data_IF_747184927007
#
_entry.id   IF_747184927007
#
_cell.length_a   1.000
_cell.length_b   1.000
_cell.length_c   1.000
_cell.angle_alpha   90.00
_cell.angle_beta   90.00
_cell.angle_gamma   90.00
#
_symmetry.space_group_name_H-M   'P 1'
#
loop_
_entity.id
_entity.type
_entity.pdbx_description
1 polymer ?
#
# COMPACT_ATOMS: atom_id res chain seq x y z
N UNK A 1 -17.09 27.52 -1.00
CA UNK A 1 -16.03 27.09 -1.74
C UNK A 1 -15.59 25.95 -1.75
N UNK A 2 -15.62 25.80 -3.31
CA UNK A 2 -15.42 24.59 -4.02
C UNK A 2 -13.76 24.20 -2.81
N UNK A 3 -13.41 23.01 -2.72
CA UNK A 3 -11.71 22.25 -3.13
C UNK A 3 -10.99 21.97 -4.03
N UNK A 4 -10.30 22.49 -4.40
CA UNK A 4 -9.49 22.05 -5.48
C UNK A 4 -9.01 20.53 -5.07
N UNK A 5 -8.42 20.00 -6.40
CA UNK A 5 -8.44 18.44 -6.32
C UNK A 5 -7.28 18.13 -5.55
N UNK A 6 -6.10 19.37 -6.05
CA UNK A 6 -4.20 19.49 -5.10
C UNK A 6 -4.52 19.73 -3.55
N UNK A 7 -5.64 20.46 -3.29
CA UNK A 7 -5.71 20.73 -1.50
C UNK A 7 -6.36 18.90 -1.02
N UNK A 8 -7.44 18.77 -1.42
CA UNK A 8 -7.79 17.62 -1.29
C UNK A 8 -6.92 16.05 -1.14
N UNK A 9 -6.23 15.99 -2.00
CA UNK A 9 -5.05 14.96 -2.24
C UNK A 9 -4.36 14.99 -1.23
N UNK A 10 -3.90 16.00 -0.80
CA UNK A 10 -2.60 16.38 0.13
C UNK A 10 -3.20 15.36 1.45
N UNK A 11 -4.41 15.23 1.48
CA UNK A 11 -4.89 14.45 3.03
C UNK A 11 -5.36 12.68 2.54
N UNK A 12 -5.41 12.02 1.31
CA UNK A 12 -5.63 10.94 0.91
C UNK A 12 -4.51 9.66 1.77
N UNK A 13 -3.55 10.27 2.59
CA UNK A 13 -3.00 9.50 3.13
C UNK A 13 -3.25 9.22 4.91
N UNK A 14 -4.50 9.38 5.08
CA UNK A 14 -5.39 9.67 6.20
C UNK A 14 -7.11 9.00 5.73
N UNK A 15 -7.73 8.95 6.95
CA UNK A 15 -9.71 8.88 6.39
C UNK A 15 -9.84 9.94 5.88
N UNK A 16 -11.24 9.26 5.44
CA UNK A 16 -12.18 10.80 4.95
C UNK A 16 -12.67 11.62 5.91
N UNK A 17 -12.94 10.86 7.52
CA UNK A 17 -13.01 11.82 8.78
C UNK A 17 -12.07 12.93 8.93
N UNK A 18 -11.28 12.00 8.87
CA UNK A 18 -9.59 12.60 9.61
C UNK A 18 -9.27 13.90 8.94
N UNK A 19 -9.23 13.63 7.72
CA UNK A 19 -9.53 15.01 6.55
C UNK A 19 -10.32 15.91 6.90
N UNK A 20 -11.37 15.48 6.91
CA UNK A 20 -12.63 16.71 7.09
C UNK A 20 -12.32 17.58 8.55
N UNK A 21 -11.69 16.51 9.56
CA UNK A 21 -11.27 17.23 10.78
C UNK A 21 -10.55 18.19 10.43
N UNK A 22 -9.31 17.37 9.69
CA UNK A 22 -7.98 18.57 9.02
C UNK A 22 -8.13 19.60 8.59
N UNK A 23 -9.23 19.61 7.53
CA UNK A 23 -10.02 20.59 6.47
C UNK A 23 -10.83 21.72 7.59
N UNK A 24 -11.27 20.99 8.75
CA UNK A 24 -12.43 21.90 9.03
C UNK A 24 -13.65 22.26 8.48
N UNK A 25 -14.29 21.30 8.04
CA UNK A 25 -15.42 20.97 7.42
C UNK A 25 -16.26 19.71 7.66
N UNK A 26 -17.59 19.98 7.33
CA UNK A 26 -18.24 18.76 7.61
C UNK A 26 -18.00 17.61 6.73
N UNK A 27 -18.04 16.29 6.69
CA UNK A 27 -17.68 15.39 6.06
C UNK A 27 -18.69 15.14 4.69
N UNK A 28 -19.91 15.45 5.11
CA UNK A 28 -20.76 15.84 3.81
C UNK A 28 -20.07 16.70 2.77
N UNK A 29 -19.65 18.18 3.25
CA UNK A 29 -19.32 18.84 2.66
C UNK A 29 -17.99 18.64 1.27
N UNK A 30 -17.44 17.75 2.68
CA UNK A 30 -16.13 16.79 2.05
C UNK A 30 -16.57 16.13 0.92
N UNK A 31 -17.41 15.08 1.53
CA UNK A 31 -17.82 14.55 -0.17
C UNK A 31 -18.10 14.58 -1.14
N UNK A 32 -19.23 15.94 -0.81
CA UNK A 32 -19.63 17.00 -1.92
C UNK A 32 -17.98 17.62 -2.47
N UNK A 33 -17.77 17.91 -2.03
CA UNK A 33 -16.82 18.80 -2.99
C UNK A 33 -15.51 17.57 -3.30
N UNK A 34 -15.12 16.10 -3.18
CA UNK A 34 -14.60 15.39 -3.72
C UNK A 34 -15.30 15.03 -5.06
N UNK A 35 -17.08 14.42 -4.73
CA UNK A 35 -17.75 13.92 -6.27
C UNK A 35 -17.51 15.43 -7.26
N UNK A 36 -17.23 16.41 -6.69
CA UNK A 36 -17.01 18.19 -7.77
C UNK A 36 -15.76 17.97 -8.42
N UNK A 37 -14.44 17.62 -7.75
CA UNK A 37 -13.32 17.36 -8.46
C UNK A 37 -13.67 15.93 -9.25
N UNK A 38 -14.16 14.70 -9.19
CA UNK A 38 -14.54 13.77 -9.78
C UNK A 38 -14.14 12.84 -9.37
N UNK A 39 -13.18 12.81 -7.90
CA UNK A 39 -13.10 12.11 -6.81
C UNK A 39 -14.14 10.76 -6.68
N UNK A 40 -14.45 10.00 -6.88
CA UNK A 40 -15.78 9.05 -6.26
C UNK A 40 -15.71 7.84 -5.03
N UNK A 41 -14.10 7.96 -4.89
CA UNK A 41 -14.20 7.25 -3.54
C UNK A 41 -13.02 7.40 -3.16
N UNK A 42 -12.78 7.44 -1.88
CA UNK A 42 -11.55 8.05 -1.11
C UNK A 42 -10.42 7.24 -1.23
N UNK A 43 -9.17 7.10 -1.34
CA UNK A 43 -8.19 6.41 -1.97
C UNK A 43 -7.76 5.48 -1.11
N UNK A 44 -8.14 6.22 0.49
CA UNK A 44 -7.20 5.37 1.38
C UNK A 44 -7.28 4.24 2.04
N UNK A 45 -8.22 3.52 1.42
CA UNK A 45 -8.23 2.05 2.23
C UNK A 45 -6.83 1.22 0.90
N UNK A 46 -7.22 1.42 0.03
CA UNK A 46 -5.83 0.99 -1.09
C UNK A 46 -4.89 1.24 -0.50
N UNK A 47 -4.47 2.72 -1.03
CA UNK A 47 -3.11 2.99 -0.30
C UNK A 47 -2.91 2.79 0.62
N UNK A 48 -3.96 2.47 2.09
CA UNK A 48 -3.24 2.12 3.23
C UNK A 48 -2.80 0.27 2.79
N UNK A 49 -3.79 -0.12 1.99
CA UNK A 49 -3.04 -1.63 1.97
C UNK A 49 -1.29 -1.93 0.74
N UNK A 50 -1.52 -1.16 0.17
CA UNK A 50 -0.27 -0.99 -0.84
C UNK A 50 0.66 -0.90 0.19
N UNK A 51 0.39 0.40 1.34
CA UNK A 51 1.47 0.35 2.25
C UNK A 51 1.99 -0.26 3.30
N UNK A 52 0.85 -1.44 3.57
CA UNK A 52 1.38 -2.37 4.31
C UNK A 52 2.03 -3.70 3.64
N UNK A 53 1.84 -3.57 2.57
CA UNK A 53 2.26 -4.43 1.31
C UNK A 53 4.07 -4.18 1.16
N UNK A 54 3.94 -3.21 0.62
CA UNK A 54 5.79 -2.89 0.61
C UNK A 54 6.57 -2.75 1.70
N UNK A 55 5.84 -2.42 3.07
CA UNK A 55 6.33 -2.03 4.32
C UNK A 55 6.72 -3.88 4.69
N UNK A 56 5.92 -5.03 4.59
CA UNK A 56 6.17 -6.39 4.47
C UNK A 56 7.27 -6.38 3.53
N UNK A 57 7.23 -6.23 2.42
CA UNK A 57 8.31 -6.49 1.76
C UNK A 57 9.79 -6.17 2.20
N UNK A 58 9.88 -4.72 2.22
CA UNK A 58 10.68 -4.44 2.40
C UNK A 58 11.52 -4.81 4.24
N UNK A 59 10.83 -5.27 5.09
CA UNK A 59 10.94 -6.07 6.20
C UNK A 59 11.58 -7.30 5.73
N UNK A 60 11.63 -8.27 4.54
CA UNK A 60 12.04 -9.28 4.20
C UNK A 60 12.80 -8.99 3.87
N UNK A 61 13.40 -8.45 2.76
CA UNK A 61 14.49 -7.93 2.28
C UNK A 61 15.83 -7.69 3.96
N UNK A 62 15.25 -6.82 4.57
CA UNK A 62 16.02 -6.23 5.18
C UNK A 62 17.08 -7.33 6.13
N UNK A 63 16.01 -8.38 6.93
CA UNK A 63 16.01 -9.70 7.35
C UNK A 63 16.67 -10.57 6.64
N UNK A 64 16.89 -10.21 4.76
CA UNK A 64 17.78 -11.42 4.53
C UNK A 64 19.53 -10.78 4.61
N UNK A 65 19.20 -10.05 4.82
CA UNK A 65 20.94 -8.99 4.90
C UNK A 65 21.46 -9.56 6.17
N UNK A 66 20.44 -9.66 7.20
CA UNK A 66 21.11 -10.29 8.94
C UNK A 66 21.39 -11.89 8.85
N UNK A 67 20.85 -12.48 8.06
CA UNK A 67 21.14 -13.82 8.54
C UNK A 67 22.13 -14.71 7.51
N UNK A 68 23.32 -13.77 6.87
CA UNK A 68 24.12 -13.89 5.99
C UNK A 68 25.41 -14.17 6.90
N UNK A 69 25.61 -14.22 7.98
CA UNK A 69 26.99 -13.85 8.78
C UNK A 69 27.31 -15.44 9.79
N UNK A 70 26.45 -16.48 9.53
CA UNK A 70 26.35 -17.84 10.04
C UNK A 70 26.29 -19.51 9.24
N UNK A 71 26.78 -19.22 7.82
CA UNK A 71 26.34 -20.40 6.91
C UNK A 71 27.61 -20.16 5.62
N UNK A 72 28.99 -20.97 5.94
CA UNK A 72 30.20 -21.43 4.88
C UNK A 72 29.71 -22.38 4.24
N UNK A 73 28.39 -21.85 3.18
CA UNK A 73 27.96 -23.52 2.73
C UNK A 73 27.37 -22.75 1.30
N UNK A 74 28.39 -23.13 0.40
CA UNK A 74 27.86 -23.25 -1.30
C UNK A 74 27.22 -22.03 -2.21
N UNK A 75 27.33 -21.18 -2.94
CA UNK A 75 26.87 -20.54 -3.41
C UNK A 75 25.83 -20.78 -3.85
N UNK A 76 25.04 -21.02 -3.90
CA UNK A 76 23.71 -21.40 -5.11
C UNK A 76 23.01 -20.14 -5.47
N UNK A 77 23.22 -19.66 -6.75
CA UNK A 77 22.56 -18.89 -7.61
C UNK A 77 21.11 -18.09 -7.45
N UNK A 78 20.21 -18.66 -6.71
CA UNK A 78 18.97 -18.60 -5.94
C UNK A 78 18.51 -17.40 -5.25
N UNK A 79 19.69 -17.33 -4.56
CA UNK A 79 19.64 -16.20 -3.49
C UNK A 79 19.39 -15.07 -4.03
N UNK A 80 20.07 -14.84 -5.09
CA UNK A 80 20.40 -13.37 -5.85
C UNK A 80 18.70 -13.03 -6.49
N UNK A 81 18.37 -14.10 -7.22
CA UNK A 81 17.31 -14.10 -7.94
C UNK A 81 16.08 -13.72 -7.31
N UNK A 82 15.96 -14.50 -5.91
CA UNK A 82 14.58 -14.14 -5.12
C UNK A 82 14.81 -12.37 -4.76
N UNK A 83 16.14 -11.60 -4.42
CA UNK A 83 16.34 -10.54 -3.89
C UNK A 83 15.57 -9.91 -5.01
N UNK A 84 16.16 -10.18 -6.35
CA UNK A 84 15.49 -9.11 -7.61
C UNK A 84 14.01 -9.24 -8.21
N UNK A 85 14.02 -10.56 -7.65
CA UNK A 85 12.47 -10.55 -7.37
C UNK A 85 11.23 -9.48 -6.65
N UNK A 86 12.01 -9.65 -5.23
CA UNK A 86 11.49 -9.14 -4.32
C UNK A 86 11.25 -7.29 -4.28
N UNK A 87 12.62 -6.94 -5.01
CA UNK A 87 13.03 -5.42 -5.15
C UNK A 87 12.13 -5.04 -6.60
N UNK A 88 11.74 -5.77 -7.46
CA UNK A 88 10.88 -5.33 -8.42
C UNK A 88 9.49 -5.64 -8.34
N UNK A 89 8.80 -6.17 -7.54
CA UNK A 89 7.82 -6.30 -6.75
C UNK A 89 7.28 -4.97 -5.71
N UNK A 90 8.37 -4.46 -4.98
CA UNK A 90 8.22 -3.26 -4.78
C UNK A 90 8.59 -1.95 -5.24
N UNK A 91 9.26 -2.25 -6.30
CA UNK A 91 9.13 -0.92 -7.31
C UNK A 91 7.92 -1.25 -8.27
N UNK A 92 7.16 -1.84 -8.44
CA UNK A 92 5.59 -2.17 -8.87
C UNK A 92 4.67 -1.44 -7.92
N UNK A 93 5.04 -1.72 -6.84
CA UNK A 93 4.03 -1.51 -5.79
C UNK A 93 4.29 -0.15 -5.51
N UNK A 94 5.23 0.90 -5.35
CA UNK A 94 5.30 2.33 -5.36
C UNK A 94 4.99 2.69 -6.62
N UNK A 95 5.08 2.38 -7.54
CA UNK A 95 4.65 3.05 -8.56
C UNK A 95 2.88 2.98 -9.06
N UNK A 96 1.92 1.88 -8.83
CA UNK A 96 1.06 2.17 -8.41
C UNK A 96 0.41 3.03 -7.28
N UNK A 97 1.03 3.26 -5.94
CA UNK A 97 0.97 3.75 -5.66
C UNK A 97 0.85 5.08 -5.48
N UNK A 98 1.49 5.83 -6.58
CA UNK A 98 2.07 6.99 -7.09
C UNK A 98 0.90 7.50 -8.30
N UNK A 99 0.75 6.28 -9.04
CA UNK A 99 -0.43 6.13 -10.01
C UNK A 99 -1.95 6.69 -9.14
N UNK A 100 -2.19 6.40 -7.63
CA UNK A 100 -3.74 6.27 -6.96
C UNK A 100 -3.25 7.24 -6.31
N UNK A 101 -2.34 8.44 -6.09
CA UNK A 101 -2.19 9.36 -5.90
C UNK A 101 -2.30 10.79 -6.56
N UNK A 102 -2.42 10.46 -8.00
CA UNK A 102 -2.63 11.16 -8.75
C UNK A 102 -3.60 10.83 -9.63
N UNK A 103 -4.25 9.90 -9.38
CA UNK A 103 -5.36 9.75 -9.36
C UNK A 103 -6.38 8.54 -8.44
N UNK A 104 -7.11 9.30 -8.29
CA UNK A 104 -7.57 8.49 -7.06
C UNK A 104 -8.62 7.18 -7.69
N UNK A 105 -9.20 7.24 -8.58
CA UNK A 105 -10.10 6.87 -9.48
C UNK A 105 -9.32 5.18 -9.84
N UNK A 106 -8.31 5.37 -9.99
CA UNK A 106 -7.10 4.43 -11.05
C UNK A 106 -7.77 3.32 -9.87
N UNK A 107 -7.97 1.45 -10.70
CA UNK A 107 -8.08 0.20 -10.27
C UNK A 107 -6.52 -0.24 -10.02
N UNK A 108 -5.73 -0.84 -8.88
CA UNK A 108 -5.19 -1.55 -8.87
C UNK A 108 -4.90 -2.71 -9.96
N UNK A 109 -3.75 -3.16 -10.39
CA UNK A 109 -3.84 -4.27 -11.37
C UNK A 109 -3.75 -5.33 -11.22
N UNK A 110 -4.43 -6.87 -11.51
CA UNK A 110 -4.58 -7.64 -11.44
C UNK A 110 -3.43 -8.70 -10.42
N UNK A 111 -1.92 -8.36 -10.44
CA UNK A 111 -0.81 -8.79 -9.67
C UNK A 111 -0.90 -8.25 -8.64
N UNK A 112 -1.42 -6.98 -8.55
CA UNK A 112 -1.32 -6.18 -6.67
C UNK A 112 -2.52 -6.75 -5.77
N UNK A 113 -3.47 -7.00 -6.65
CA UNK A 113 -4.74 -7.23 -6.24
C UNK A 113 -4.56 -8.66 -5.81
N UNK A 114 -3.66 -9.87 -6.84
CA UNK A 114 -3.26 -11.02 -6.32
C UNK A 114 -2.22 -11.05 -5.36
N UNK A 115 -1.72 -10.10 -4.98
CA UNK A 115 -0.91 -9.81 -4.26
C UNK A 115 -1.30 -9.54 -2.78
N UNK A 116 -2.07 -8.84 -2.64
CA UNK A 116 -2.29 -8.20 -1.33
C UNK A 116 -3.60 -9.56 -0.94
N UNK A 117 -4.29 -10.04 -2.06
CA UNK A 117 -4.94 -11.47 -1.27
C UNK A 117 -4.12 -12.23 -0.37
N UNK A 118 -3.40 -12.80 -1.18
CA UNK A 118 -2.34 -13.81 -1.17
C UNK A 118 -1.86 -13.15 0.77
N UNK A 119 -1.33 -12.03 0.64
CA UNK A 119 -1.10 -11.85 1.90
C UNK A 119 -2.14 -11.33 3.42
N UNK A 120 -2.96 -10.86 2.89
CA UNK A 120 -4.19 -11.53 3.69
C UNK A 120 -4.40 -12.64 4.10
N UNK A 121 -4.50 -13.58 2.88
CA UNK A 121 -5.13 -14.75 3.59
C UNK A 121 -3.29 -15.32 4.44
N UNK A 122 -2.43 -14.95 4.13
CA UNK A 122 -1.47 -15.72 4.91
C UNK A 122 -1.21 -15.10 6.25
N UNK A 123 -1.77 -14.00 6.48
CA UNK A 123 -1.67 -13.07 7.37
C UNK A 123 -3.14 -13.79 8.47
N UNK A 124 -3.92 -13.60 7.74
CA UNK A 124 -5.12 -14.66 8.81
C UNK A 124 -4.98 -15.51 9.02
N UNK A 125 -4.16 -16.99 8.82
CA UNK A 125 -4.03 -18.18 8.51
C UNK A 125 -3.11 -18.02 10.05
N UNK A 126 -1.73 -17.30 10.00
CA UNK A 126 -0.87 -17.02 10.80
C UNK A 126 -2.01 -16.65 12.33
N UNK A 127 -2.82 -15.92 12.00
CA UNK A 127 -3.45 -15.22 13.52
C UNK A 127 -4.38 -16.59 13.66
N UNK A 128 -4.93 -16.94 12.97
CA UNK A 128 -5.43 -18.59 13.19
C UNK A 128 -5.17 -19.70 13.77
N UNK A 129 -3.72 -19.79 13.74
CA UNK A 129 -2.83 -21.01 13.91
C UNK A 129 -2.27 -20.63 15.69
N UNK A 130 -2.58 -19.38 15.93
CA UNK A 130 -1.81 -18.48 17.35
C UNK A 130 -3.04 -18.86 18.44
N UNK A 131 -4.22 -18.74 18.28
CA UNK A 131 -5.08 -18.78 19.28
C UNK A 131 -5.65 -20.31 19.46
N UNK A 132 -4.41 -20.75 19.61
CA UNK A 132 -5.00 -22.77 20.40
C UNK A 132 -3.59 -22.49 21.79
#
# INVERSE_FOLDING_TARGET
>A
MPYDKDTISKYFHMTIKQAAKELNVGLSTLKYNCRYVGINRWPYRKLKSLKTLINDYQFLLSNVSCNNLDRNDVVGNGGAQLEDDRQEIIKMLKEEKRLLENNPNVQLARTTKRLIACNFKSKYQKMKTMCF
#
